data_IF_980402376427
#
_entry.id   IF_980402376427
#
_cell.length_a   1.000
_cell.length_b   1.000
_cell.length_c   1.000
_cell.angle_alpha   90.00
_cell.angle_beta   90.00
_cell.angle_gamma   90.00
#
_symmetry.space_group_name_H-M   'P 1'
#
loop_
_entity.id
_entity.type
_entity.pdbx_description
1 polymer ?
#
# COMPACT_ATOMS: atom_id res chain seq x y z
N UNK A 1 16.16 4.94 -28.12
CA UNK A 1 16.06 5.79 -26.29
C UNK A 1 14.36 5.22 -25.99
N UNK A 2 14.94 4.80 -25.02
CA UNK A 2 13.79 3.84 -24.06
C UNK A 2 13.45 4.44 -22.29
N UNK A 3 12.95 5.80 -23.05
CA UNK A 3 12.70 6.84 -21.24
C UNK A 3 11.18 5.87 -21.42
N UNK A 4 11.58 5.79 -19.61
CA UNK A 4 10.11 5.08 -19.05
C UNK A 4 9.63 6.35 -17.63
N UNK A 5 8.44 6.16 -17.66
CA UNK A 5 7.88 7.08 -16.38
C UNK A 5 7.47 6.25 -15.23
N UNK A 6 8.10 6.15 -13.59
CA UNK A 6 7.34 5.32 -12.73
C UNK A 6 6.82 6.32 -12.03
N UNK A 7 5.69 5.57 -11.37
CA UNK A 7 4.59 6.29 -10.69
C UNK A 7 5.16 6.68 -9.35
N UNK A 8 5.37 8.33 -9.05
CA UNK A 8 5.13 8.52 -7.51
C UNK A 8 4.04 8.64 -7.02
N UNK A 9 2.89 9.53 -7.40
CA UNK A 9 1.67 9.74 -6.52
C UNK A 9 0.64 9.56 -7.99
N UNK A 10 -0.14 8.23 -7.93
CA UNK A 10 -1.23 8.71 -8.40
C UNK A 10 -1.60 9.60 -8.87
N UNK A 11 -1.71 9.84 -9.98
CA UNK A 11 -2.37 10.92 -11.02
C UNK A 11 -1.77 12.27 -10.63
N UNK A 12 -0.70 12.66 -9.91
CA UNK A 12 0.01 13.62 -9.51
C UNK A 12 1.66 13.57 -9.66
N UNK A 13 2.50 12.65 -9.93
CA UNK A 13 3.70 12.62 -9.59
C UNK A 13 4.65 11.51 -10.82
N UNK A 14 5.19 11.36 -11.28
CA UNK A 14 5.91 10.28 -11.91
C UNK A 14 7.38 10.53 -11.58
N UNK A 15 8.32 9.35 -11.90
CA UNK A 15 9.83 10.09 -12.07
C UNK A 15 9.96 9.45 -13.46
N UNK A 16 11.18 10.29 -13.78
CA UNK A 16 11.00 9.57 -15.55
C UNK A 16 12.84 9.15 -15.78
N UNK A 17 12.61 8.10 -16.10
CA UNK A 17 14.06 7.29 -16.19
C UNK A 17 14.68 7.03 -17.58
N UNK A 18 15.88 6.84 -18.12
CA UNK A 18 16.43 6.68 -18.94
C UNK A 18 17.63 5.66 -18.60
N UNK A 19 17.44 4.53 -19.48
CA UNK A 19 18.37 2.94 -19.34
C UNK A 19 18.32 3.04 -17.49
N UNK A 20 17.60 3.23 -16.78
CA UNK A 20 17.72 3.00 -15.27
C UNK A 20 18.53 3.94 -14.64
N UNK A 21 18.46 5.18 -15.27
CA UNK A 21 18.84 6.38 -14.67
C UNK A 21 17.98 7.40 -14.49
N UNK A 22 17.83 7.85 -13.21
CA UNK A 22 16.90 8.81 -13.37
C UNK A 22 17.07 10.25 -13.40
N UNK A 23 16.22 10.64 -14.65
CA UNK A 23 16.23 11.59 -15.34
C UNK A 23 15.73 12.72 -14.55
N UNK A 24 14.52 12.92 -14.11
CA UNK A 24 13.74 14.11 -13.11
C UNK A 24 12.33 13.52 -12.68
N UNK A 25 11.80 14.23 -12.38
CA UNK A 25 9.86 14.18 -11.69
C UNK A 25 9.53 14.90 -13.17
N UNK A 26 8.44 14.27 -13.33
CA UNK A 26 7.23 14.99 -13.83
C UNK A 26 6.14 15.18 -13.01
N UNK A 27 5.09 16.24 -13.32
CA UNK A 27 4.16 16.82 -12.01
C UNK A 27 2.85 17.19 -12.85
N UNK A 28 1.82 16.58 -12.45
CA UNK A 28 0.48 17.02 -13.62
C UNK A 28 0.05 18.55 -12.71
N UNK A 29 -0.45 18.87 -13.34
CA UNK A 29 -1.16 20.19 -12.70
C UNK A 29 -2.78 19.91 -13.03
N UNK A 30 -3.47 20.37 -12.24
CA UNK A 30 -5.08 20.28 -12.03
C UNK A 30 -5.86 21.14 -13.39
N UNK A 31 -5.04 21.65 -14.38
CA UNK A 31 -5.57 22.67 -15.47
C UNK A 31 -4.73 21.88 -16.73
N UNK A 32 -4.81 20.42 -16.57
CA UNK A 32 -4.30 19.66 -17.71
C UNK A 32 -2.54 19.82 -18.21
N UNK A 33 -2.05 20.78 -17.44
CA UNK A 33 -0.94 20.99 -17.97
C UNK A 33 0.47 19.99 -17.03
N UNK A 34 1.77 19.76 -17.61
CA UNK A 34 2.27 18.94 -17.08
C UNK A 34 3.66 20.47 -16.64
N UNK A 35 4.31 19.63 -15.85
CA UNK A 35 5.80 20.10 -15.26
C UNK A 35 7.20 19.35 -15.14
N UNK A 36 7.87 18.98 -15.92
CA UNK A 36 9.12 18.24 -15.64
C UNK A 36 10.48 19.11 -15.22
N UNK A 37 10.97 18.55 -14.07
CA UNK A 37 11.99 19.17 -13.43
C UNK A 37 12.82 18.03 -13.48
N UNK A 38 14.05 18.36 -14.59
CA UNK A 38 15.45 17.72 -14.52
C UNK A 38 16.15 17.64 -13.55
N UNK A 39 17.40 16.41 -13.21
CA UNK A 39 18.48 16.84 -12.48
C UNK A 39 19.23 17.94 -13.19
N UNK A 40 19.29 18.23 -14.18
CA UNK A 40 20.22 18.98 -15.09
C UNK A 40 19.99 20.21 -15.78
N UNK A 41 18.42 20.36 -15.49
CA UNK A 41 17.61 20.74 -16.88
C UNK A 41 16.75 21.82 -15.98
N UNK A 42 16.22 23.14 -16.38
CA UNK A 42 15.58 23.96 -15.90
C UNK A 42 14.29 23.77 -15.64
N UNK A 43 13.49 23.77 -15.05
CA UNK A 43 11.68 23.53 -14.69
C UNK A 43 11.26 24.03 -16.50
N UNK A 44 10.07 22.64 -17.11
CA UNK A 44 10.02 23.07 -18.61
C UNK A 44 8.59 22.58 -18.36
N UNK A 45 7.56 23.13 -18.81
CA UNK A 45 5.90 23.41 -18.48
C UNK A 45 5.55 22.66 -19.71
N UNK A 46 4.86 22.60 -19.74
CA UNK A 46 3.95 21.62 -20.84
C UNK A 46 2.39 22.14 -20.99
N UNK A 47 1.80 22.59 -21.55
CA UNK A 47 0.54 22.80 -21.27
C UNK A 47 -0.25 22.03 -22.19
N UNK A 48 0.16 21.03 -23.26
CA UNK A 48 -0.64 19.66 -23.60
C UNK A 48 0.13 18.41 -23.31
N UNK A 49 -0.59 17.51 -23.49
CA UNK A 49 -0.03 15.54 -23.29
C UNK A 49 0.79 15.66 -24.32
N UNK A 50 0.31 15.99 -25.89
CA UNK A 50 0.90 16.08 -27.61
C UNK A 50 2.13 16.50 -26.86
N UNK A 51 2.35 18.03 -26.26
CA UNK A 51 3.98 18.87 -26.13
C UNK A 51 4.80 17.79 -25.28
N UNK A 52 4.10 17.39 -24.31
CA UNK A 52 5.11 16.01 -23.88
C UNK A 52 5.16 14.92 -24.28
N UNK A 53 4.90 14.65 -25.03
CA UNK A 53 4.79 13.54 -26.02
C UNK A 53 5.94 13.39 -26.75
N UNK A 54 5.79 14.75 -27.90
CA UNK A 54 6.95 15.27 -28.94
C UNK A 54 8.31 15.44 -28.05
N UNK A 55 8.41 15.40 -27.09
CA UNK A 55 9.41 15.05 -25.86
C UNK A 55 10.15 14.27 -25.71
N UNK A 56 9.77 13.38 -25.10
CA UNK A 56 10.11 12.25 -24.15
C UNK A 56 9.43 10.95 -24.86
N UNK A 57 8.82 11.18 -25.95
CA UNK A 57 8.23 10.02 -26.75
C UNK A 57 6.37 9.69 -26.38
N UNK A 58 5.80 9.45 -27.22
CA UNK A 58 4.80 8.65 -26.98
C UNK A 58 4.57 7.16 -26.15
N UNK A 59 5.71 6.77 -26.07
CA UNK A 59 5.80 5.78 -25.10
C UNK A 59 6.09 5.71 -23.82
N UNK A 60 6.28 7.03 -23.25
CA UNK A 60 6.50 7.46 -22.21
C UNK A 60 5.99 6.99 -20.64
N UNK A 61 4.55 6.87 -20.78
CA UNK A 61 3.60 5.82 -19.94
C UNK A 61 3.60 4.65 -20.67
N UNK A 62 3.85 4.12 -22.13
CA UNK A 62 3.58 2.95 -22.53
C UNK A 62 4.11 1.58 -22.02
N UNK A 63 5.19 1.44 -21.29
CA UNK A 63 5.90 0.45 -21.04
C UNK A 63 4.90 0.35 -19.80
N UNK A 64 4.01 -0.20 -19.53
CA UNK A 64 3.19 -1.32 -19.03
C UNK A 64 2.59 -0.45 -17.75
N UNK A 65 1.55 -0.58 -17.82
CA UNK A 65 0.71 0.15 -16.59
C UNK A 65 1.08 -1.16 -15.55
N UNK A 66 2.41 -0.91 -14.88
CA UNK A 66 2.82 -1.24 -13.33
C UNK A 66 2.81 0.40 -12.71
N UNK A 67 1.41 0.86 -12.73
CA UNK A 67 1.51 1.49 -11.11
C UNK A 67 2.52 0.84 -10.15
N UNK A 68 3.52 1.04 -9.59
CA UNK A 68 3.62 0.72 -7.83
C UNK A 68 2.27 0.98 -7.51
N UNK A 69 1.08 0.61 -7.59
CA UNK A 69 0.89 0.20 -6.84
C UNK A 69 1.78 -0.65 -5.64
N UNK A 70 1.90 0.24 -4.63
CA UNK A 70 2.56 -0.24 -3.59
C UNK A 70 2.18 -1.73 -2.91
N UNK A 71 2.39 -2.81 -3.86
CA UNK A 71 2.34 -4.17 -3.61
C UNK A 71 1.83 -4.40 -2.34
N UNK A 72 0.48 -3.86 -2.20
CA UNK A 72 -0.33 -4.88 -1.41
C UNK A 72 -0.30 -6.18 -3.03
N UNK A 73 0.88 -7.01 -2.37
CA UNK A 73 0.99 -8.18 -2.94
C UNK A 73 -0.86 -8.60 -2.34
N UNK A 74 -1.48 -8.84 -3.46
CA UNK A 74 -2.94 -9.90 -3.72
C UNK A 74 -1.77 -10.90 -4.30
N UNK A 75 -0.48 -11.38 -4.38
CA UNK A 75 0.09 -12.71 -3.97
C UNK A 75 -0.87 -12.88 -2.42
N UNK A 76 -2.01 -13.96 -3.39
CA UNK A 76 -3.15 -15.00 -2.78
C UNK A 76 -1.91 -15.49 -1.90
N UNK A 77 -1.16 -15.52 -0.67
CA UNK A 77 0.03 -16.14 -0.33
C UNK A 77 -0.48 -17.23 0.10
N UNK A 78 0.48 -18.37 -0.67
CA UNK A 78 0.35 -19.37 -0.37
C UNK A 78 0.73 -20.14 0.72
N UNK A 79 1.46 -19.21 1.74
CA UNK A 79 1.12 -19.10 3.27
C UNK A 79 0.23 -19.04 4.31
N UNK A 80 -0.33 -19.74 4.71
CA UNK A 80 -1.53 -19.89 5.66
C UNK A 80 -1.37 -19.77 7.02
N UNK A 81 -1.47 -19.28 7.87
CA UNK A 81 -1.49 -19.78 8.67
C UNK A 81 -2.66 -20.09 10.01
N UNK A 82 -2.89 -21.44 9.96
CA UNK A 82 -4.80 -21.53 10.39
C UNK A 82 -5.70 -21.48 10.42
N UNK A 83 -6.01 -21.33 8.18
CA UNK A 83 -6.30 -20.69 7.92
C UNK A 83 -6.61 -19.03 7.22
N UNK A 84 -5.90 -18.23 7.87
CA UNK A 84 -5.70 -16.83 7.58
C UNK A 84 -4.27 -17.08 6.40
N UNK A 85 -4.21 -16.03 5.89
CA UNK A 85 -3.43 -14.96 5.06
C UNK A 85 -2.11 -14.99 5.61
N UNK A 86 -0.72 -15.19 5.21
CA UNK A 86 0.15 -14.56 5.76
C UNK A 86 0.98 -13.60 4.14
N UNK A 87 1.65 -12.38 4.93
CA UNK A 87 1.98 -11.68 4.06
C UNK A 87 3.55 -12.61 3.93
N UNK A 88 3.91 -13.29 4.22
CA UNK A 88 5.64 -14.25 4.31
C UNK A 88 5.59 -14.80 4.76
N UNK A 89 6.54 -16.34 4.26
CA UNK A 89 6.63 -17.43 5.14
C UNK A 89 6.55 -17.34 6.99
N UNK A 90 5.39 -18.29 7.17
CA UNK A 90 5.29 -18.42 8.51
C UNK A 90 6.36 -19.33 8.87
N UNK A 91 7.09 -18.86 10.42
CA UNK A 91 7.79 -20.28 11.08
C UNK A 91 7.12 -19.72 12.82
N UNK A 92 7.25 -20.75 13.17
CA UNK A 92 6.79 -20.89 14.38
C UNK A 92 5.52 -20.60 14.60
N UNK A 93 4.49 -21.48 13.74
CA UNK A 93 2.91 -21.33 13.68
C UNK A 93 2.10 -21.93 15.12
N UNK A 94 1.72 -20.99 15.74
CA UNK A 94 1.16 -21.71 17.04
C UNK A 94 -0.33 -20.77 17.19
N UNK A 95 -1.55 -21.14 17.64
CA UNK A 95 -2.98 -20.49 17.69
C UNK A 95 -3.10 -20.39 18.99
N UNK A 96 -3.03 -19.62 19.28
CA UNK A 96 -3.45 -18.63 20.77
C UNK A 96 -5.04 -18.75 21.23
N UNK A 97 -5.68 -19.92 21.59
CA UNK A 97 -6.83 -20.37 22.00
C UNK A 97 -7.97 -19.65 22.13
N UNK A 98 -7.07 -19.44 23.60
CA UNK A 98 -7.73 -17.91 24.47
C UNK A 98 -7.99 -16.66 23.24
N UNK A 99 -7.65 -16.35 22.62
CA UNK A 99 -7.83 -15.25 21.80
C UNK A 99 -8.31 -15.36 20.83
N UNK A 100 -8.42 -16.66 20.22
CA UNK A 100 -8.63 -17.06 19.07
C UNK A 100 -7.58 -16.27 17.71
N UNK A 101 -6.26 -16.29 18.21
CA UNK A 101 -5.31 -15.67 17.22
C UNK A 101 -4.33 -16.48 16.86
N UNK A 102 -4.24 -16.71 14.92
CA UNK A 102 -2.84 -17.63 14.83
C UNK A 102 -1.72 -16.60 14.89
N UNK A 103 -0.69 -17.31 15.19
CA UNK A 103 0.61 -16.18 15.35
C UNK A 103 1.12 -17.14 14.80
N UNK A 104 2.56 -16.18 14.27
CA UNK A 104 3.58 -16.77 13.56
C UNK A 104 4.87 -16.07 14.04
N UNK A 105 5.92 -16.07 13.61
CA UNK A 105 7.26 -15.24 13.57
C UNK A 105 7.47 -15.43 11.90
N UNK A 106 8.42 -14.22 11.14
CA UNK A 106 9.15 -13.98 10.03
C UNK A 106 10.02 -14.53 10.17
N UNK A 107 11.28 -15.02 11.02
CA UNK A 107 11.95 -15.67 10.98
C UNK A 107 12.04 -16.09 11.57
N UNK A 108 13.10 -17.69 11.57
CA UNK A 108 13.26 -19.01 12.76
C UNK A 108 13.58 -18.38 13.86
N UNK A 109 14.40 -17.33 14.13
CA UNK A 109 15.19 -17.22 15.41
C UNK A 109 14.29 -15.23 16.20
N UNK A 110 13.35 -15.00 15.20
CA UNK A 110 13.06 -13.97 15.69
C UNK A 110 11.99 -13.98 16.76
N UNK A 111 11.75 -13.24 18.45
CA UNK A 111 10.83 -13.15 19.43
C UNK A 111 9.72 -12.28 18.81
N UNK A 112 9.84 -11.56 17.68
CA UNK A 112 8.57 -11.06 17.50
C UNK A 112 6.97 -11.61 16.65
N UNK A 113 6.46 -11.31 17.75
CA UNK A 113 5.20 -12.31 17.23
C UNK A 113 4.32 -11.89 16.21
N UNK A 114 3.33 -12.20 15.41
CA UNK A 114 2.71 -11.58 14.28
C UNK A 114 1.86 -12.91 14.09
N UNK A 115 0.33 -11.94 14.16
CA UNK A 115 -0.99 -13.15 13.93
C UNK A 115 -0.65 -13.05 12.48
N UNK A 116 -1.73 -13.93 11.54
CA UNK A 116 -2.35 -13.80 10.29
C UNK A 116 -3.44 -13.54 10.39
N UNK A 117 -3.38 -12.67 9.03
CA UNK A 117 -4.89 -12.74 8.58
C UNK A 117 -5.19 -10.98 8.54
N UNK A 118 -5.85 -10.36 8.11
CA UNK A 118 -6.48 -8.84 8.16
C UNK A 118 -7.33 -8.49 9.61
N UNK A 119 -7.07 -7.25 9.83
CA UNK A 119 -7.85 -6.68 11.06
C UNK A 119 -7.41 -5.21 11.37
N UNK A 120 -9.05 -4.69 11.73
CA UNK A 120 -9.07 -3.32 12.07
C UNK A 120 -8.50 -2.96 13.75
N UNK A 121 -7.41 -1.85 13.91
CA UNK A 121 -7.21 -1.61 15.10
C UNK A 121 -7.66 -0.15 15.27
N UNK A 122 -8.41 0.07 16.42
CA UNK A 122 -8.62 1.59 17.00
C UNK A 122 -6.87 2.17 17.92
N UNK A 123 -6.22 3.09 17.06
CA UNK A 123 -5.71 3.91 17.63
C UNK A 123 -5.92 5.54 17.96
N UNK A 124 -5.21 5.96 18.65
CA UNK A 124 -5.87 6.98 19.82
C UNK A 124 -6.65 8.12 18.30
N UNK A 125 -5.93 8.10 16.66
CA UNK A 125 -6.29 8.86 16.02
C UNK A 125 -7.23 8.00 15.04
N UNK A 126 -7.95 6.72 15.82
CA UNK A 126 -9.27 6.19 15.02
C UNK A 126 -8.81 4.86 14.27
N UNK A 127 -9.50 4.14 13.65
CA UNK A 127 -9.38 2.76 13.52
C UNK A 127 -8.77 2.76 12.05
N UNK A 128 -7.56 1.90 12.31
CA UNK A 128 -6.81 1.29 10.96
C UNK A 128 -6.56 0.34 10.97
N UNK A 129 -6.76 0.18 9.35
CA UNK A 129 -6.44 -1.28 9.30
C UNK A 129 -5.23 -1.70 8.93
N UNK A 130 -4.65 -3.03 9.34
CA UNK A 130 -3.13 -3.76 9.96
C UNK A 130 -3.89 -5.11 8.94
N UNK A 131 -2.88 -5.42 8.43
CA UNK A 131 -2.50 -6.68 7.50
C UNK A 131 -1.52 -7.43 8.20
N UNK A 132 -1.82 -9.17 8.80
CA UNK A 132 -0.47 -9.44 9.76
C UNK A 132 0.16 -8.45 11.01
N UNK A 133 -0.30 -7.94 11.99
CA UNK A 133 -0.11 -6.95 12.58
C UNK A 133 0.89 -7.97 13.60
N UNK A 134 1.52 -6.92 14.67
CA UNK A 134 2.43 -7.51 15.43
C UNK A 134 1.56 -7.48 16.84
N UNK A 135 1.63 -8.90 17.59
CA UNK A 135 0.80 -9.79 18.46
C UNK A 135 1.15 -8.32 19.96
N UNK A 136 1.81 -7.68 19.95
CA UNK A 136 2.15 -6.67 20.74
C UNK A 136 0.95 -5.24 20.56
N UNK A 137 0.70 -4.92 19.10
CA UNK A 137 -0.12 -4.19 18.90
C UNK A 137 -1.88 -4.52 19.12
N UNK A 138 -2.11 -5.93 19.49
CA UNK A 138 -2.95 -6.26 19.40
C UNK A 138 -3.10 -6.58 21.02
N UNK A 139 -2.19 -5.99 21.82
CA UNK A 139 -2.24 -6.06 23.20
C UNK A 139 -2.54 -4.91 23.80
N UNK A 140 -1.91 -4.29 23.17
CA UNK A 140 -2.21 -2.69 23.47
C UNK A 140 -3.47 -2.08 23.20
N UNK A 141 -3.84 -2.59 22.04
CA UNK A 141 -5.17 -1.51 21.51
C UNK A 141 -6.71 -2.52 21.28
N UNK A 142 -7.40 -1.84 20.91
CA UNK A 142 -8.47 -2.35 20.34
C UNK A 142 -8.35 -2.66 19.18
N UNK A 143 -9.00 -4.04 18.98
CA UNK A 143 -9.01 -4.54 17.55
C UNK A 143 -10.71 -5.23 17.37
N UNK A 144 -10.63 -5.23 15.74
CA UNK A 144 -11.47 -6.31 15.06
C UNK A 144 -10.74 -7.18 14.55
N UNK A 145 -10.52 -9.11 14.45
CA UNK A 145 -10.23 -10.17 13.52
C UNK A 145 -10.07 -11.49 14.24
N UNK A 146 -9.24 -12.12 13.74
CA UNK A 146 -8.65 -12.14 12.27
C UNK A 146 -9.58 -12.18 11.62
N UNK A 147 -9.83 -12.04 10.54
CA UNK A 147 -10.66 -11.64 9.69
C UNK A 147 -9.85 -11.85 7.94
N UNK A 148 -10.88 -12.75 7.19
CA UNK A 148 -10.11 -13.71 5.96
C UNK A 148 -9.59 -12.85 4.81
N UNK A 149 -10.56 -12.04 4.38
CA UNK A 149 -10.57 -11.09 3.24
C UNK A 149 -10.51 -9.35 3.36
N UNK A 150 -9.51 -9.49 2.37
CA UNK A 150 -9.59 -7.84 2.40
C UNK A 150 -10.63 -7.21 2.12
N UNK A 151 -11.69 -7.64 1.55
CA UNK A 151 -13.19 -6.80 1.16
C UNK A 151 -13.27 -6.75 2.58
N UNK A 152 -13.78 -8.12 3.30
CA UNK A 152 -14.55 -8.16 4.81
C UNK A 152 -13.87 -7.08 5.34
N UNK A 153 -12.74 -6.90 5.56
CA UNK A 153 -12.00 -5.88 6.62
C UNK A 153 -12.23 -4.34 6.43
N UNK A 154 -12.70 -4.40 4.76
CA UNK A 154 -12.64 -3.03 4.19
C UNK A 154 -14.48 -2.81 4.94
N UNK A 155 -15.25 -3.52 4.88
CA UNK A 155 -16.46 -3.60 5.42
C UNK A 155 -16.72 -3.24 6.86
N UNK A 156 -15.93 -3.96 7.87
CA UNK A 156 -15.79 -3.93 9.39
C UNK A 156 -15.50 -3.02 9.54
N UNK A 157 -13.94 -1.87 8.95
CA UNK A 157 -13.87 -0.60 9.00
C UNK A 157 -14.40 0.04 8.92
N UNK A 158 -15.69 0.15 7.64
CA UNK A 158 -16.79 1.33 7.31
C UNK A 158 -17.84 1.33 8.22
N UNK A 159 -18.30 0.07 9.02
CA UNK A 159 -19.16 -0.05 9.79
C UNK A 159 -18.87 0.37 11.61
N UNK A 160 -17.36 0.06 11.64
CA UNK A 160 -16.39 0.66 12.62
C UNK A 160 -16.38 2.22 13.02
N UNK A 161 -16.41 2.68 11.90
CA UNK A 161 -16.09 4.11 11.81
C UNK A 161 -17.37 4.91 11.87
N UNK A 162 -18.47 4.17 11.25
CA UNK A 162 -19.81 4.55 11.47
C UNK A 162 -20.08 4.75 12.93
N UNK A 163 -20.27 3.66 13.64
CA UNK A 163 -20.27 3.65 14.88
C UNK A 163 -19.56 4.59 15.46
N UNK A 164 -18.47 4.74 15.24
CA UNK A 164 -17.43 5.92 16.10
C UNK A 164 -18.24 6.86 15.69
N UNK A 165 -18.34 7.51 15.15
CA UNK A 165 -19.42 9.03 14.56
C UNK A 165 -20.50 8.67 14.92
N UNK A 166 -21.71 7.88 14.92
CA UNK A 166 -22.77 8.07 15.86
C UNK A 166 -22.58 8.36 17.09
N UNK A 167 -21.75 7.61 17.37
CA UNK A 167 -21.28 7.69 19.33
C UNK A 167 -20.85 9.14 19.51
N UNK A 168 -19.98 10.17 18.87
CA UNK A 168 -19.41 11.00 18.81
C UNK A 168 -20.63 12.77 18.72
N UNK A 169 -21.78 11.75 18.27
CA UNK A 169 -23.27 12.78 17.74
C UNK A 169 -23.78 12.79 19.04
N UNK A 170 -23.91 12.39 20.19
CA UNK A 170 -24.75 12.17 21.23
C UNK A 170 -23.79 12.49 22.18
#
# INVERSE_FOLDING_TARGET
>A
MTMKAKILVKDKFWIIEENGQKLGTLQKKDDNGWIFLGKKDQRQEYLTQESLYARFGSGIFASDITVPENEIKTEESEWHVHGYQCSQHPYNAMFDVQKQLPIYTKTPKSRSLFCAGYYIIDFPKGWRKAYCPKVITLQRYAYKGPIKTKIEMQQVLNDAIKEQTANAAH
#
